data_IF_366384942340
#
_entry.id   IF_366384942340
#
_cell.length_a   1.000
_cell.length_b   1.000
_cell.length_c   1.000
_cell.angle_alpha   90.00
_cell.angle_beta   90.00
_cell.angle_gamma   90.00
#
_symmetry.space_group_name_H-M   'P 1'
#
loop_
_entity.id
_entity.type
_entity.pdbx_description
1 polymer ?
#
# COMPACT_ATOMS: atom_id res chain seq x y z
N UNK A 1 -3.03 30.27 -3.90
CA UNK A 1 -2.72 28.69 -4.22
C UNK A 1 -1.21 28.77 -4.50
N UNK A 2 -0.52 28.01 -3.93
CA UNK A 2 0.54 27.97 -4.65
C UNK A 2 1.04 26.39 -5.05
N UNK A 3 0.66 26.36 -6.48
CA UNK A 3 1.03 24.85 -6.87
C UNK A 3 2.38 24.46 -6.81
N UNK A 4 2.81 23.34 -5.97
CA UNK A 4 3.90 23.06 -5.95
C UNK A 4 4.48 22.12 -7.40
N UNK A 5 5.33 22.38 -7.97
CA UNK A 5 5.85 21.80 -9.08
C UNK A 5 7.39 21.20 -8.62
N UNK A 6 7.19 19.85 -8.75
CA UNK A 6 8.61 19.09 -8.58
C UNK A 6 9.32 18.40 -9.51
N UNK A 7 10.81 19.04 -9.52
CA UNK A 7 11.40 18.32 -10.91
C UNK A 7 11.90 16.87 -10.25
N UNK A 8 11.57 15.61 -10.97
CA UNK A 8 12.43 14.95 -10.70
C UNK A 8 12.97 14.26 -11.59
N UNK A 9 14.44 13.41 -11.48
CA UNK A 9 15.13 13.34 -12.68
C UNK A 9 14.65 12.84 -13.77
N UNK A 10 14.44 13.41 -14.83
CA UNK A 10 13.94 13.32 -16.44
C UNK A 10 12.77 14.09 -16.56
N UNK A 11 12.55 15.12 -16.13
CA UNK A 11 11.25 15.98 -16.77
C UNK A 11 9.93 15.76 -16.34
N UNK A 12 9.16 15.09 -15.24
CA UNK A 12 8.06 14.75 -15.06
C UNK A 12 8.26 15.53 -14.02
N UNK A 13 6.82 16.72 -13.98
CA UNK A 13 6.12 18.01 -13.67
C UNK A 13 4.85 17.44 -12.93
N UNK A 14 4.80 17.19 -11.48
CA UNK A 14 3.56 17.17 -10.88
C UNK A 14 3.20 18.48 -10.65
N UNK A 15 1.64 17.96 -10.94
CA UNK A 15 0.91 19.24 -10.44
C UNK A 15 0.26 19.08 -9.18
N UNK A 16 0.63 19.12 -8.19
CA UNK A 16 0.14 18.92 -6.80
C UNK A 16 -0.29 20.27 -5.77
N UNK A 17 -1.09 20.47 -5.26
CA UNK A 17 -1.24 21.26 -4.11
C UNK A 17 -0.03 21.14 -3.06
N UNK A 18 1.04 20.00 -2.57
CA UNK A 18 1.85 19.53 -1.19
C UNK A 18 2.43 18.74 -1.54
N UNK A 19 3.94 18.89 -1.39
CA UNK A 19 4.99 18.12 -1.82
C UNK A 19 5.37 17.60 -0.13
N UNK A 20 5.79 15.77 0.07
CA UNK A 20 6.84 15.48 0.85
C UNK A 20 7.99 14.66 0.62
N UNK A 21 8.71 14.67 1.05
CA UNK A 21 10.10 13.86 0.16
C UNK A 21 10.27 12.73 1.15
N UNK A 22 10.52 11.65 0.67
CA UNK A 22 10.87 10.06 1.73
C UNK A 22 11.76 9.87 2.66
N UNK A 23 12.24 11.65 3.06
CA UNK A 23 12.71 11.16 4.24
C UNK A 23 12.09 12.15 5.60
N UNK A 24 10.96 12.11 5.13
CA UNK A 24 10.02 12.07 6.13
C UNK A 24 8.80 10.82 5.95
N UNK A 25 8.98 10.14 6.78
CA UNK A 25 8.64 8.63 7.11
C UNK A 25 8.57 8.49 8.17
N UNK A 26 8.12 7.00 8.44
CA UNK A 26 7.51 6.43 10.04
C UNK A 26 7.77 5.20 9.46
N UNK A 27 7.92 4.28 10.65
CA UNK A 27 8.13 2.98 10.59
C UNK A 27 7.45 2.24 11.32
N UNK A 28 6.49 2.84 11.75
CA UNK A 28 5.42 2.23 12.96
C UNK A 28 4.15 3.45 12.50
N UNK A 29 3.02 2.80 12.36
CA UNK A 29 1.75 3.62 12.67
C UNK A 29 1.24 4.18 14.08
N UNK A 30 0.81 4.96 14.55
CA UNK A 30 0.33 5.26 15.95
C UNK A 30 -0.30 6.62 15.65
N UNK A 31 -1.42 6.79 17.42
CA UNK A 31 -1.93 8.13 17.31
C UNK A 31 -0.80 9.10 17.80
N UNK A 32 0.42 8.88 18.35
CA UNK A 32 1.18 10.15 18.87
C UNK A 32 2.33 10.18 17.32
N UNK A 33 2.08 9.96 16.41
CA UNK A 33 2.81 10.28 15.33
C UNK A 33 2.43 11.71 15.31
N UNK A 34 3.57 12.50 14.81
CA UNK A 34 3.25 13.65 14.81
C UNK A 34 3.59 14.15 13.44
N UNK A 35 2.21 14.67 12.88
CA UNK A 35 2.70 14.82 10.99
C UNK A 35 2.78 16.22 10.62
N UNK A 36 3.70 15.09 9.32
CA UNK A 36 4.61 16.44 8.29
C UNK A 36 4.51 17.43 7.45
N UNK A 37 2.66 16.82 7.52
CA UNK A 37 1.61 17.83 6.46
C UNK A 37 0.54 18.16 7.47
N UNK A 38 -0.44 19.17 6.76
CA UNK A 38 -1.74 19.23 7.01
C UNK A 38 -2.49 19.94 6.30
N UNK A 39 -3.16 18.88 5.75
CA UNK A 39 -4.00 19.32 4.74
C UNK A 39 -5.93 19.54 4.71
N UNK A 40 -6.54 19.93 3.65
CA UNK A 40 -7.67 19.85 3.54
C UNK A 40 -8.26 18.53 2.93
N UNK A 41 -10.02 18.16 2.96
CA UNK A 41 -10.33 17.04 2.06
C UNK A 41 -10.20 17.83 0.37
N UNK A 42 -9.94 16.98 -0.12
CA UNK A 42 -9.99 17.02 -1.98
C UNK A 42 -8.38 17.60 -2.32
N UNK A 43 -7.30 17.56 -1.20
CA UNK A 43 -5.94 18.07 -1.66
C UNK A 43 -5.63 16.77 -2.39
N UNK A 44 -4.20 17.47 -3.44
CA UNK A 44 -3.77 16.54 -3.98
C UNK A 44 -2.32 16.31 -3.28
N UNK A 45 -1.50 15.37 -3.19
CA UNK A 45 -0.40 15.13 -2.99
C UNK A 45 1.03 14.16 -3.57
N UNK A 46 1.67 15.23 -3.82
CA UNK A 46 3.21 14.48 -4.28
C UNK A 46 4.14 14.12 -3.41
N UNK A 47 3.87 12.72 -3.24
CA UNK A 47 4.92 11.55 -2.20
C UNK A 47 5.87 11.14 -3.06
N UNK A 48 7.43 11.24 -2.17
CA UNK A 48 8.35 10.12 -2.72
C UNK A 48 8.51 9.39 -1.64
N UNK A 49 8.99 8.02 -2.19
CA UNK A 49 8.87 6.56 -1.09
C UNK A 49 10.32 6.48 -1.59
N UNK A 50 11.01 5.72 -0.53
CA UNK A 50 12.16 5.10 -0.56
C UNK A 50 11.25 3.66 -0.78
N UNK A 51 12.26 2.58 -1.49
CA UNK A 51 12.05 1.14 -1.62
C UNK A 51 11.66 0.45 -0.32
N UNK A 52 11.57 -0.96 -0.30
CA UNK A 52 11.34 -1.51 1.08
C UNK A 52 12.02 -1.46 1.57
N UNK A 53 13.84 -1.61 1.06
CA UNK A 53 14.79 -1.42 1.89
C UNK A 53 15.54 -0.28 2.09
N UNK A 54 14.39 0.73 1.98
CA UNK A 54 14.92 2.08 2.43
C UNK A 54 16.38 2.53 2.09
N UNK A 55 16.47 2.01 0.16
CA UNK A 55 17.79 2.02 0.14
C UNK A 55 19.11 1.53 0.21
N UNK A 56 19.11 0.12 1.59
CA UNK A 56 19.95 -0.47 1.91
C UNK A 56 20.23 -1.95 0.78
N UNK A 57 19.79 -1.74 -0.33
CA UNK A 57 20.01 -2.55 -1.68
C UNK A 57 20.35 -2.01 -2.73
N UNK A 58 21.72 -2.35 -3.18
CA UNK A 58 21.52 -1.84 -4.64
C UNK A 58 22.55 -2.93 -5.72
N UNK A 59 22.94 -3.71 -4.88
CA UNK A 59 23.75 -4.84 -5.70
C UNK A 59 23.01 -6.35 -4.85
N UNK A 60 23.34 -7.13 -6.35
CA UNK A 60 22.59 -8.40 -5.67
C UNK A 60 23.86 -9.48 -4.98
N UNK A 61 24.59 -8.89 -3.88
CA UNK A 61 25.52 -8.86 -3.16
C UNK A 61 24.68 -8.57 -1.57
N UNK A 62 23.61 -7.75 -1.54
CA UNK A 62 23.25 -7.30 -0.47
C UNK A 62 22.16 -8.15 -0.13
N UNK A 63 22.36 -9.43 0.42
CA UNK A 63 21.40 -10.26 0.76
C UNK A 63 20.96 -10.16 2.39
N UNK A 64 19.75 -10.07 2.65
CA UNK A 64 19.12 -10.05 3.98
C UNK A 64 19.75 -10.01 5.58
N UNK A 65 21.00 -11.00 5.37
CA UNK A 65 22.01 -10.65 6.57
C UNK A 65 22.52 -9.54 7.00
N UNK A 66 22.87 -8.47 5.80
CA UNK A 66 23.73 -7.27 5.91
C UNK A 66 22.65 -6.26 5.98
N UNK A 67 20.97 -6.46 6.23
CA UNK A 67 20.20 -5.22 6.27
C UNK A 67 19.91 -4.99 7.52
N UNK A 68 20.37 -3.99 7.71
CA UNK A 68 19.24 -3.16 9.25
C UNK A 68 17.43 -3.26 9.37
N UNK A 69 17.12 -5.08 9.68
CA UNK A 69 16.04 -4.49 9.61
C UNK A 69 15.02 -4.08 10.01
N UNK A 70 15.25 -3.03 11.21
CA UNK A 70 15.15 -1.77 12.20
C UNK A 70 14.34 -0.66 11.01
N UNK A 71 14.82 -1.08 10.10
CA UNK A 71 15.14 0.15 8.47
C UNK A 71 14.22 -0.33 7.61
N UNK A 72 13.06 -1.27 7.88
CA UNK A 72 12.75 -1.64 6.79
C UNK A 72 11.42 -0.79 6.40
N UNK A 73 10.59 -1.08 5.27
CA UNK A 73 9.31 -0.99 4.66
C UNK A 73 8.40 0.70 5.51
N UNK A 74 9.68 1.62 4.78
CA UNK A 74 9.35 2.83 5.71
C UNK A 74 7.73 3.60 4.98
N UNK A 75 7.19 4.07 5.93
CA UNK A 75 5.77 4.80 5.46
C UNK A 75 6.44 6.30 4.98
N UNK A 76 6.04 7.06 4.12
CA UNK A 76 6.32 8.65 3.50
C UNK A 76 5.07 9.24 4.25
N UNK A 77 4.69 9.94 5.39
CA UNK A 77 3.99 10.83 6.09
C UNK A 77 4.50 11.17 7.35
N UNK A 78 3.54 11.64 8.34
CA UNK A 78 2.12 11.04 8.68
C UNK A 78 1.69 12.53 7.76
N UNK A 79 0.07 12.66 7.15
CA UNK A 79 -0.33 13.74 6.48
C UNK A 79 -1.72 13.51 7.28
N UNK A 80 -2.01 14.36 8.55
CA UNK A 80 -3.22 14.85 9.01
C UNK A 80 -4.08 15.66 7.93
N UNK A 81 -5.06 15.19 7.73
CA UNK A 81 -6.51 15.44 6.77
C UNK A 81 -7.25 16.37 7.72
N UNK A 82 -8.06 17.78 7.44
CA UNK A 82 -8.43 18.40 8.24
C UNK A 82 -9.89 17.54 8.48
N UNK A 83 -10.60 18.20 9.11
CA UNK A 83 -12.33 17.29 9.38
C UNK A 83 -12.54 15.53 9.06
N UNK A 84 -11.01 15.39 9.26
CA UNK A 84 -10.93 13.56 9.34
C UNK A 84 -11.00 13.24 10.66
N UNK A 85 -12.60 12.56 11.32
CA UNK A 85 -12.56 11.88 12.97
C UNK A 85 -12.65 10.80 12.74
N UNK A 86 -12.43 10.51 14.23
CA UNK A 86 -13.03 8.88 14.65
C UNK A 86 -14.57 8.59 14.00
N UNK A 87 -14.98 7.29 12.61
CA UNK A 87 -16.60 6.88 12.60
C UNK A 87 -16.35 7.41 10.93
N UNK A 88 -15.47 8.71 10.44
CA UNK A 88 -15.43 8.54 9.05
C UNK A 88 -14.47 7.64 8.24
N UNK A 89 -14.58 7.56 6.92
CA UNK A 89 -14.03 6.89 6.11
C UNK A 89 -12.41 8.22 5.53
N UNK A 90 -11.34 8.04 5.37
CA UNK A 90 -10.04 8.42 4.07
C UNK A 90 -10.36 7.87 2.90
N UNK A 91 -10.73 8.35 2.08
CA UNK A 91 -10.29 8.02 0.34
C UNK A 91 -9.04 8.27 -0.11
N UNK A 92 -8.40 7.60 -0.51
CA UNK A 92 -7.53 8.04 -0.64
C UNK A 92 -7.58 7.51 -2.40
N UNK A 93 -7.37 8.23 -3.69
CA UNK A 93 -7.08 7.86 -4.91
C UNK A 93 -5.89 7.80 -5.18
N UNK A 94 -5.17 6.90 -5.87
CA UNK A 94 -4.17 6.85 -7.14
C UNK A 94 -4.10 7.30 -8.07
N UNK A 95 -3.33 8.41 -8.74
CA UNK A 95 -3.70 9.25 -9.55
C UNK A 95 -2.49 8.60 -10.33
N UNK A 96 -1.46 8.89 -9.81
CA UNK A 96 -0.38 8.45 -10.48
C UNK A 96 1.41 7.71 -9.36
N UNK A 97 1.86 6.71 -10.13
CA UNK A 97 2.91 5.93 -9.34
C UNK A 97 3.59 5.31 -10.65
N UNK A 98 5.16 6.59 -10.65
CA UNK A 98 5.96 6.49 -11.17
C UNK A 98 6.96 5.36 -10.50
N UNK A 99 7.74 4.41 -10.96
CA UNK A 99 8.77 3.43 -9.89
C UNK A 99 10.04 4.15 -10.42
N UNK A 100 11.04 3.93 -9.74
CA UNK A 100 12.43 4.49 -10.09
C UNK A 100 13.26 3.19 -11.07
N UNK A 101 14.16 3.50 -11.54
CA UNK A 101 14.87 2.64 -12.88
C UNK A 101 15.37 1.63 -12.32
N UNK A 102 15.82 1.07 -10.65
CA UNK A 102 16.05 -0.14 -10.26
C UNK A 102 15.55 -0.53 -9.33
N UNK A 103 15.16 -1.59 -8.93
CA UNK A 103 14.20 -2.32 -7.79
C UNK A 103 14.93 -3.77 -7.11
N UNK A 104 14.79 -4.07 -6.90
CA UNK A 104 15.15 -5.41 -5.79
C UNK A 104 14.18 -6.15 -5.12
N UNK A 105 14.57 -7.99 -5.42
CA UNK A 105 13.38 -8.64 -4.93
C UNK A 105 14.46 -10.00 -4.20
N UNK A 106 14.01 -10.56 -3.20
CA UNK A 106 15.11 -11.25 -2.75
C UNK A 106 14.39 -12.85 -2.30
N UNK A 107 15.11 -14.00 -1.85
CA UNK A 107 14.72 -14.91 -1.27
C UNK A 107 15.37 -14.84 0.30
N UNK A 108 14.63 -14.35 1.35
CA UNK A 108 14.47 -14.39 2.86
C UNK A 108 14.42 -15.84 3.47
N UNK A 109 15.58 -16.18 3.93
CA UNK A 109 15.68 -17.64 4.34
C UNK A 109 14.21 -18.22 5.50
N UNK A 110 13.65 -19.11 5.53
CA UNK A 110 12.09 -18.94 6.06
C UNK A 110 11.14 -18.36 5.98
N UNK A 111 11.11 -17.38 4.87
CA UNK A 111 9.96 -16.65 4.45
C UNK A 111 8.93 -16.93 2.97
N UNK A 112 8.19 -16.99 3.16
CA UNK A 112 7.77 -17.27 1.34
C UNK A 112 7.29 -18.90 1.34
N UNK A 113 6.83 -19.19 0.32
CA UNK A 113 6.20 -20.63 -0.07
C UNK A 113 6.91 -21.60 -0.07
N UNK A 114 8.11 -20.90 -0.60
CA UNK A 114 9.25 -22.27 -1.09
C UNK A 114 10.34 -22.14 -0.49
N UNK A 115 10.15 -21.83 1.17
CA UNK A 115 11.60 -22.05 1.60
C UNK A 115 11.95 -23.47 1.79
N UNK A 116 11.22 -24.74 1.51
CA UNK A 116 11.86 -26.01 1.03
C UNK A 116 12.84 -25.77 0.04
N UNK A 117 12.47 -25.08 -1.07
CA UNK A 117 13.33 -25.22 -2.28
C UNK A 117 14.04 -24.16 -2.33
N UNK A 118 14.19 -23.08 -1.88
CA UNK A 118 14.94 -22.12 -1.84
C UNK A 118 15.49 -21.26 -0.36
N UNK A 119 17.07 -22.06 0.17
CA UNK A 119 17.15 -22.07 1.55
C UNK A 119 18.20 -20.73 1.62
N UNK A 120 18.93 -20.92 0.84
CA UNK A 120 19.95 -19.80 0.95
C UNK A 120 19.33 -18.43 0.48
N UNK A 121 19.74 -17.34 1.32
CA UNK A 121 19.56 -15.96 0.97
C UNK A 121 20.13 -15.44 -0.74
N UNK A 122 18.97 -14.72 -1.11
CA UNK A 122 19.65 -14.13 -2.55
C UNK A 122 18.81 -13.33 -2.77
N UNK A 123 19.38 -12.39 -3.34
CA UNK A 123 19.05 -11.06 -4.00
C UNK A 123 19.22 -10.81 -5.78
N UNK A 124 18.10 -10.39 -6.47
CA UNK A 124 17.66 -10.26 -7.43
C UNK A 124 17.68 -8.51 -7.58
N UNK A 125 18.50 -7.92 -8.45
CA UNK A 125 18.52 -6.45 -8.87
C UNK A 125 17.66 -6.39 -10.34
N UNK A 126 16.80 -6.15 -10.37
CA UNK A 126 15.48 -5.48 -11.96
C UNK A 126 16.30 -4.18 -11.87
N UNK A 127 15.60 -4.41 -13.47
CA UNK A 127 15.61 -2.89 -14.08
C UNK A 127 14.35 -2.21 -14.58
N UNK A 128 14.14 -1.27 -14.26
CA UNK A 128 12.74 -0.67 -14.71
C UNK A 128 13.02 0.55 -16.10
N UNK A 129 12.64 0.22 -17.06
CA UNK A 129 13.13 0.91 -18.06
C UNK A 129 11.56 0.68 -19.41
N UNK A 130 10.82 2.15 -19.55
CA UNK A 130 10.15 2.12 -20.81
C UNK A 130 8.46 1.35 -20.02
N UNK A 131 7.97 1.40 -18.86
CA UNK A 131 7.72 0.59 -18.95
C UNK A 131 7.40 -1.37 -18.32
N UNK A 132 8.84 -1.49 -18.55
CA UNK A 132 9.51 -2.91 -18.71
C UNK A 132 10.20 -3.05 -17.08
N UNK A 133 9.83 -3.94 -17.17
CA UNK A 133 10.66 -4.91 -15.45
C UNK A 133 11.60 -5.63 -16.36
N UNK A 134 12.58 -5.95 -16.28
CA UNK A 134 14.09 -7.03 -16.60
C UNK A 134 15.01 -7.72 -15.67
N UNK A 135 14.40 -8.58 -15.39
CA UNK A 135 15.10 -9.69 -14.72
C UNK A 135 16.40 -9.90 -15.03
N UNK A 136 16.22 -10.79 -16.59
CA UNK A 136 17.81 -10.87 -17.18
C UNK A 136 18.17 -10.52 -18.59
N UNK A 137 18.67 -11.33 -19.59
CA UNK A 137 18.37 -10.71 -20.93
C UNK A 137 17.32 -11.60 -21.44
N UNK A 138 16.70 -12.63 -20.67
CA UNK A 138 15.58 -13.91 -21.37
C UNK A 138 14.38 -13.35 -20.24
N UNK A 139 14.41 -12.36 -20.09
CA UNK A 139 13.12 -12.39 -19.21
C UNK A 139 12.65 -11.09 -18.49
N UNK A 140 11.95 -10.80 -19.61
CA UNK A 140 11.13 -9.38 -19.43
C UNK A 140 9.56 -9.22 -18.94
N UNK A 141 9.36 -8.28 -18.16
CA UNK A 141 7.57 -8.06 -18.25
C UNK A 141 7.09 -6.94 -17.96
N UNK A 142 5.54 -6.53 -18.08
CA UNK A 142 5.03 -5.37 -18.70
C UNK A 142 4.95 -4.72 -16.33
N UNK A 143 5.79 -3.60 -16.05
CA UNK A 143 5.59 -3.08 -14.76
C UNK A 143 4.25 -2.56 -14.68
N UNK A 144 3.79 -3.06 -13.77
CA UNK A 144 2.34 -2.74 -13.24
C UNK A 144 2.85 -2.24 -11.61
N UNK A 145 2.53 -1.08 -12.07
CA UNK A 145 3.27 -0.45 -10.09
C UNK A 145 1.77 -0.56 -8.86
N UNK A 146 2.15 -1.03 -8.07
CA UNK A 146 1.54 -0.21 -7.12
C UNK A 146 2.13 0.07 -5.89
N UNK A 147 1.22 0.44 -4.68
CA UNK A 147 1.77 0.32 -3.43
C UNK A 147 1.26 -0.51 -2.33
N UNK A 148 2.01 -1.65 -1.77
CA UNK A 148 1.73 -2.21 -0.45
C UNK A 148 1.65 -1.53 0.74
N UNK A 149 2.55 -0.80 0.98
CA UNK A 149 1.73 0.56 2.24
C UNK A 149 0.60 1.75 2.23
N UNK A 150 -0.47 1.31 2.39
CA UNK A 150 -1.36 2.54 2.56
C UNK A 150 -1.85 1.75 4.05
N UNK A 151 -1.26 3.36 4.78
CA UNK A 151 -1.96 2.86 6.50
C UNK A 151 -2.43 4.27 6.97
N UNK A 152 -3.17 4.47 8.52
CA UNK A 152 -3.78 5.62 9.11
C UNK A 152 -3.36 5.45 10.13
N UNK A 153 -3.73 5.87 11.31
CA UNK A 153 -3.06 5.57 13.04
C UNK A 153 -4.21 4.60 13.00
N UNK A 154 -3.87 3.59 14.27
CA UNK A 154 -4.51 2.81 14.59
C UNK A 154 -5.67 3.16 15.75
N UNK A 155 -6.76 2.58 16.05
CA UNK A 155 -7.63 2.93 17.18
C UNK A 155 -6.44 3.00 18.94
N UNK A 156 -5.56 2.45 18.59
CA UNK A 156 -4.70 1.63 19.98
C UNK A 156 -3.13 1.69 19.69
N UNK A 157 -2.42 1.88 20.95
CA UNK A 157 -1.02 1.30 20.63
C UNK A 157 -0.06 1.59 19.45
N UNK A 158 0.84 1.10 18.78
CA UNK A 158 1.73 0.88 17.66
C UNK A 158 1.43 -0.34 16.79
N UNK A 159 1.62 0.39 15.65
CA UNK A 159 1.17 -0.67 14.37
C UNK A 159 3.29 -0.50 13.88
N UNK A 160 3.94 -2.08 13.22
CA UNK A 160 4.62 -1.40 12.68
C UNK A 160 4.19 -1.45 11.03
N UNK A 161 4.79 -0.84 10.19
CA UNK A 161 4.27 -0.28 8.82
C UNK A 161 4.90 -1.59 8.13
N UNK A 162 5.31 -2.56 8.44
CA UNK A 162 5.29 -3.75 7.79
C UNK A 162 4.37 -5.10 8.04
N UNK A 163 2.94 -4.50 8.75
CA UNK A 163 1.96 -5.25 9.87
C UNK A 163 1.01 -4.81 8.72
N UNK A 164 -0.24 -5.61 8.03
CA UNK A 164 -1.52 -5.33 7.48
C UNK A 164 -2.38 -5.43 8.85
N UNK A 165 -3.75 -4.31 8.88
CA UNK A 165 -4.97 -4.92 10.00
C UNK A 165 -6.13 -3.62 9.34
N UNK A 166 -6.68 -3.38 10.36
CA UNK A 166 -7.92 -2.44 10.24
C UNK A 166 -7.35 -1.20 9.70
N UNK A 167 -6.34 -0.45 10.61
CA UNK A 167 -5.52 0.45 9.79
C UNK A 167 -5.11 0.66 8.53
N UNK A 168 -4.92 -0.69 7.88
CA UNK A 168 -4.03 -0.71 6.41
C UNK A 168 -2.85 -1.37 6.82
N UNK A 169 -2.30 -0.45 6.35
CA UNK A 169 -0.77 -0.83 6.62
C UNK A 169 -0.12 -1.62 5.80
N UNK A 170 0.23 -2.68 5.95
CA UNK A 170 1.03 -3.60 5.03
C UNK A 170 0.39 -4.36 3.87
N UNK A 171 -0.56 -4.11 3.04
CA UNK A 171 -1.82 -5.20 2.46
C UNK A 171 -1.33 -5.64 1.52
N UNK A 172 -0.29 -5.50 0.76
CA UNK A 172 0.46 -5.92 -0.52
C UNK A 172 -0.67 -5.96 -1.74
N UNK A 173 -2.01 -5.63 -1.50
CA UNK A 173 -2.92 -5.22 -2.66
C UNK A 173 -2.18 -5.21 -3.60
N UNK A 174 -2.20 -5.98 -4.83
CA UNK A 174 -1.61 -5.41 -6.38
C UNK A 174 -2.72 -4.71 -6.74
N UNK A 175 -4.01 -4.26 -6.30
CA UNK A 175 -5.12 -3.39 -6.81
C UNK A 175 -4.67 -2.54 -6.11
N UNK A 176 -3.68 -2.05 -5.33
CA UNK A 176 -3.11 -0.33 -5.06
C UNK A 176 -3.08 0.02 -5.82
N UNK A 177 -3.04 0.33 -7.28
CA UNK A 177 -2.36 1.16 -8.71
C UNK A 177 -3.29 2.17 -8.47
N UNK A 178 -2.66 2.59 -10.11
CA UNK A 178 -3.69 3.99 -10.36
C UNK A 178 -4.43 3.87 -11.55
N UNK A 179 -5.61 4.75 -10.58
CA UNK A 179 -7.08 4.57 -10.81
C UNK A 179 -7.89 3.87 -9.79
N UNK A 180 -7.20 3.57 -8.82
CA UNK A 180 -7.65 2.73 -7.67
C UNK A 180 -8.31 4.05 -6.88
N UNK A 181 -9.28 3.66 -5.68
CA UNK A 181 -9.16 4.39 -4.53
C UNK A 181 -9.21 3.47 -3.09
N UNK A 182 -8.49 3.46 -2.52
CA UNK A 182 -8.02 2.92 -0.96
C UNK A 182 -9.22 4.04 0.30
N UNK A 183 -10.23 3.03 0.42
CA UNK A 183 -11.43 3.69 1.49
C UNK A 183 -10.75 2.84 2.98
N UNK A 184 -9.98 3.99 3.89
CA UNK A 184 -9.80 3.67 5.11
C UNK A 184 -10.18 4.09 6.39
N UNK A 185 -10.72 3.25 7.28
CA UNK A 185 -11.35 3.54 8.27
C UNK A 185 -10.47 4.91 9.63
N UNK A 186 -11.29 5.54 9.30
CA UNK A 186 -10.67 6.66 10.76
C UNK A 186 -10.92 6.37 12.15
N UNK A 187 -9.51 6.35 12.61
CA UNK A 187 -9.89 5.54 14.20
C UNK A 187 -8.66 7.17 15.35
N UNK A 188 -8.33 8.14 14.51
CA UNK A 188 -7.14 8.88 14.93
C UNK A 188 -8.07 10.51 13.88
N UNK A 189 -8.56 11.47 15.31
CA UNK A 189 -8.52 12.84 14.68
C UNK A 189 -7.33 12.85 13.36
N UNK A 190 -7.70 13.40 12.22
CA UNK A 190 -6.87 13.52 11.12
C UNK A 190 -6.27 12.37 10.33
N UNK A 191 -6.78 11.22 11.14
CA UNK A 191 -6.39 10.01 9.88
C UNK A 191 -4.93 9.52 10.42
N UNK A 192 -3.74 10.98 9.96
CA UNK A 192 -2.25 10.61 10.04
C UNK A 192 -2.14 9.54 9.05
N UNK A 193 -2.69 9.45 8.01
CA UNK A 193 -1.84 8.51 6.95
C UNK A 193 -0.63 8.72 6.59
N UNK A 194 0.08 7.55 6.47
CA UNK A 194 1.60 7.51 5.47
C UNK A 194 1.17 6.21 4.63
N UNK A 195 2.22 6.16 3.28
CA UNK A 195 2.14 5.65 2.30
C UNK A 195 3.72 4.90 1.95
N UNK A 196 3.92 3.75 2.11
CA UNK A 196 5.43 3.26 1.40
C UNK A 196 5.41 1.85 0.56
N UNK A 197 6.67 1.53 0.82
CA UNK A 197 6.62 -0.11 -0.17
C UNK A 197 5.66 -0.22 -1.37
N UNK A 198 6.72 0.59 -2.40
CA UNK A 198 6.42 0.60 -3.62
C UNK A 198 6.91 -0.48 -4.65
N UNK A 199 6.06 -1.24 -5.26
CA UNK A 199 6.61 -2.02 -6.21
C UNK A 199 6.33 -1.83 -7.11
N UNK A 200 7.62 -2.21 -8.09
CA UNK A 200 7.61 -1.84 -9.74
C UNK A 200 6.35 -2.52 -10.20
N UNK A 201 6.49 -4.32 -9.91
CA UNK A 201 5.40 -5.44 -10.26
C UNK A 201 5.68 -6.76 -8.99
N UNK A 202 4.06 -6.55 -8.74
CA UNK A 202 3.95 -7.83 -7.70
C UNK A 202 3.05 -9.25 -8.28
N UNK A 203 3.37 -10.26 -7.73
CA UNK A 203 2.47 -11.50 -8.17
C UNK A 203 1.43 -10.92 -7.65
N UNK A 204 0.38 -11.78 -7.26
CA UNK A 204 -1.33 -11.84 -6.21
C UNK A 204 -0.71 -13.16 -5.23
N UNK A 205 -0.58 -12.64 -3.87
CA UNK A 205 -0.14 -13.38 -3.22
C UNK A 205 1.49 -13.56 -2.58
N UNK A 206 2.28 -12.68 -3.27
CA UNK A 206 3.92 -12.07 -3.23
C UNK A 206 4.71 -13.28 -2.63
N UNK A 207 4.84 -14.80 -3.47
CA UNK A 207 5.02 -15.92 -3.31
C UNK A 207 6.72 -16.03 -2.30
N UNK A 208 7.30 -15.14 -2.53
CA UNK A 208 8.88 -14.96 -1.94
C UNK A 208 8.94 -14.02 -0.03
N UNK A 209 7.52 -13.13 -0.57
CA UNK A 209 7.58 -12.36 0.73
C UNK A 209 8.59 -11.12 0.37
N UNK A 210 8.48 -11.08 -1.28
CA UNK A 210 9.27 -9.45 -1.81
C UNK A 210 8.40 -9.22 -3.17
N UNK A 211 7.96 -8.55 -3.65
CA UNK A 211 7.78 -8.07 -4.59
C UNK A 211 8.73 -7.12 -5.58
N UNK A 212 9.09 -6.61 -6.52
CA UNK A 212 9.82 -5.85 -7.19
C UNK A 212 10.19 -4.14 -6.64
N UNK A 213 10.91 -4.43 -5.06
CA UNK A 213 10.61 -3.40 -4.27
C UNK A 213 11.60 -2.26 -4.99
N UNK A 214 10.78 -0.94 -4.85
CA UNK A 214 11.55 0.11 -5.93
C UNK A 214 10.86 1.45 -4.84
N UNK A 215 11.62 2.76 -4.68
CA UNK A 215 11.31 3.81 -4.51
C UNK A 215 11.09 4.86 -5.87
N UNK A 216 10.47 5.28 -5.45
CA UNK A 216 9.56 6.21 -6.76
C UNK A 216 8.37 7.64 -6.12
N UNK A 217 7.65 8.20 -7.21
CA UNK A 217 7.02 9.03 -7.15
C UNK A 217 5.38 8.58 -6.70
N UNK A 218 4.45 9.02 -5.99
CA UNK A 218 3.18 8.83 -6.50
C UNK A 218 2.55 10.33 -6.05
N UNK A 219 1.26 10.36 -7.11
CA UNK A 219 1.04 11.53 -6.59
C UNK A 219 -0.89 10.76 -6.44
N UNK A 220 -1.32 11.48 -5.12
CA UNK A 220 -2.66 11.18 -4.35
C UNK A 220 -3.87 12.28 -4.33
N UNK A 221 -5.10 11.75 -3.97
CA UNK A 221 -5.82 13.15 -3.63
C UNK A 221 -6.52 12.40 -2.46
N UNK A 222 -6.56 12.60 -1.22
CA UNK A 222 -7.33 12.07 0.03
C UNK A 222 -8.48 13.39 -0.38
N UNK A 223 -9.50 12.07 0.40
CA UNK A 223 -10.87 12.94 1.21
C UNK A 223 -11.73 12.64 2.07
N UNK A 224 -12.37 13.27 2.85
CA UNK A 224 -12.90 12.39 4.13
C UNK A 224 -14.09 12.36 3.59
N UNK A 225 -14.98 10.92 4.02
CA UNK A 225 -16.32 10.56 3.47
C UNK A 225 -16.81 10.34 4.84
N UNK A 226 -17.44 11.85 5.80
CA UNK A 226 -18.14 11.66 6.52
C UNK A 226 -19.47 10.58 6.95
N UNK A 227 -18.77 10.40 8.10
CA UNK A 227 -20.06 9.39 8.92
C UNK A 227 -20.22 7.74 7.93
N UNK A 228 -19.10 8.19 7.24
CA UNK A 228 -19.35 6.43 6.27
C UNK A 228 -17.92 5.60 7.24
N UNK A 229 -18.05 4.97 7.97
CA UNK A 229 -17.08 4.47 8.49
C UNK A 229 -16.71 3.05 7.54
N UNK A 230 -15.91 2.79 6.92
CA UNK A 230 -15.22 1.56 6.61
C UNK A 230 -14.67 0.54 7.86
N UNK A 231 -14.96 -0.58 7.80
CA UNK A 231 -14.66 -1.56 8.89
C UNK A 231 -12.88 -2.01 9.00
N UNK A 232 -12.98 -1.88 7.71
CA UNK A 232 -11.54 -2.49 7.17
C UNK A 232 -11.40 -1.46 5.77
N UNK A 233 -10.20 -2.05 5.49
CA UNK A 233 -9.63 -1.26 4.01
C UNK A 233 -10.42 -1.58 2.99
N UNK A 234 -10.85 -0.60 1.49
CA UNK A 234 -11.19 -1.42 1.03
C UNK A 234 -10.90 -0.53 -0.37
N UNK A 235 -10.44 -1.73 -1.51
CA UNK A 235 -10.01 -0.58 -2.62
C UNK A 235 -11.13 -0.97 -3.65
N UNK A 236 -11.56 0.48 -4.04
CA UNK A 236 -12.33 0.40 -5.27
C UNK A 236 -11.46 0.83 -6.72
N UNK A 237 -11.80 -0.31 -7.24
CA UNK A 237 -11.41 -0.01 -9.21
C UNK A 237 -12.76 0.55 -9.82
N UNK A 238 -11.82 1.01 -11.06
CA UNK A 238 -13.20 0.88 -12.74
C UNK A 238 -14.22 -0.07 -12.03
N UNK A 239 -14.22 -1.40 -12.15
CA UNK A 239 -14.87 -2.49 -12.03
C UNK A 239 -15.02 -3.35 -11.06
N UNK A 240 -14.49 -3.14 -10.23
CA UNK A 240 -14.39 -4.17 -8.77
C UNK A 240 -13.88 -3.81 -7.46
N UNK A 241 -14.75 -4.09 -6.81
CA UNK A 241 -14.29 -3.48 -4.96
C UNK A 241 -13.62 -4.63 -4.75
N UNK A 242 -12.07 -4.46 -3.78
CA UNK A 242 -11.67 -5.98 -3.05
C UNK A 242 -11.87 -5.13 -1.65
N UNK A 243 -12.49 -6.58 -1.10
CA UNK A 243 -12.09 -6.39 0.87
C UNK A 243 -11.20 -6.86 1.19
N UNK A 244 -10.88 -6.49 2.49
CA UNK A 244 -9.80 -7.12 3.22
C UNK A 244 -10.04 -8.06 4.11
N UNK A 245 -9.25 -8.61 4.57
CA UNK A 245 -9.68 -9.66 6.24
C UNK A 245 -7.54 -10.05 6.60
N UNK A 246 -7.38 -10.06 7.41
CA UNK A 246 -6.26 -10.27 8.26
C UNK A 246 -6.36 -11.12 9.75
N UNK A 247 -5.36 -11.88 9.53
CA UNK A 247 -5.56 -12.51 10.95
C UNK A 247 -3.67 -12.65 10.98
N UNK A 248 -3.26 -13.00 12.68
CA UNK A 248 -1.68 -13.38 12.39
C UNK A 248 -1.32 -14.79 12.00
N UNK A 249 -2.18 -16.05 12.10
CA UNK A 249 -1.57 -17.17 11.60
C UNK A 249 -2.54 -18.14 11.08
N UNK A 250 -4.14 -17.33 10.76
CA UNK A 250 -5.57 -18.06 10.44
C UNK A 250 -5.92 -17.69 9.26
N UNK A 251 -5.48 -18.60 7.94
CA UNK A 251 -6.24 -18.28 6.63
C UNK A 251 -7.05 -18.31 6.48
N UNK A 252 -7.99 -19.07 6.58
CA UNK A 252 -9.23 -19.72 6.93
C UNK A 252 -10.00 -18.41 7.28
N UNK A 253 -10.10 -17.94 8.46
CA UNK A 253 -10.52 -16.89 9.75
C UNK A 253 -9.93 -15.32 8.71
N UNK A 254 -8.88 -15.14 7.80
CA UNK A 254 -8.51 -14.05 7.14
C UNK A 254 -9.88 -14.01 5.70
N UNK A 255 -9.74 -15.03 5.76
CA UNK A 255 -10.78 -15.68 4.27
C UNK A 255 -11.95 -14.84 4.87
N UNK A 256 -12.83 -15.74 5.93
CA UNK A 256 -13.87 -15.31 6.34
C UNK A 256 -13.94 -13.53 6.36
N UNK A 257 -13.05 -13.03 6.94
CA UNK A 257 -13.21 -11.98 7.45
C UNK A 257 -13.82 -11.24 5.96
N UNK A 258 -12.66 -11.38 4.96
CA UNK A 258 -12.80 -10.39 4.13
C UNK A 258 -14.14 -11.05 3.51
N UNK A 259 -14.58 -12.09 3.12
CA UNK A 259 -15.83 -12.45 2.71
C UNK A 259 -17.21 -11.53 3.52
N UNK A 260 -17.06 -11.41 5.05
CA UNK A 260 -18.22 -10.84 5.92
C UNK A 260 -17.97 -8.91 5.42
N UNK A 261 -17.12 -9.02 5.02
CA UNK A 261 -16.56 -7.67 4.28
C UNK A 261 -17.32 -7.09 3.28
N UNK A 262 -16.97 -8.18 2.09
CA UNK A 262 -17.80 -8.10 1.19
C UNK A 262 -19.18 -7.89 1.22
N UNK A 263 -19.97 -8.77 2.10
CA UNK A 263 -21.09 -8.87 2.14
C UNK A 263 -21.58 -8.06 2.69
N UNK A 264 -21.28 -7.55 3.68
CA UNK A 264 -21.67 -5.78 4.70
C UNK A 264 -21.77 -5.05 3.54
N UNK A 265 -20.86 -5.01 2.47
CA UNK A 265 -20.57 -3.77 1.43
C UNK A 265 -21.89 -4.18 0.38
N UNK A 266 -22.37 -5.35 0.08
CA UNK A 266 -23.71 -5.49 -0.32
C UNK A 266 -24.57 -5.33 0.31
N UNK A 267 -24.69 -5.43 1.08
CA UNK A 267 -25.95 -4.99 1.89
C UNK A 267 -25.89 -3.81 2.46
N UNK A 268 -24.69 -2.99 3.03
CA UNK A 268 -25.20 -1.43 3.00
C UNK A 268 -25.31 -0.47 1.64
N UNK A 269 -24.94 -0.81 0.89
CA UNK A 269 -24.09 0.34 -0.21
C UNK A 269 -25.41 -0.53 -1.35
N UNK A 270 -26.25 -1.40 -1.61
CA UNK A 270 -26.99 -2.04 -2.36
C UNK A 270 -27.75 -2.97 -1.93
N UNK A 271 -28.48 -2.66 -0.74
CA UNK A 271 -29.67 -2.82 -0.02
C UNK A 271 -29.82 -4.41 0.12
N UNK A 272 -28.97 -5.38 -0.15
CA UNK A 272 -29.09 -7.06 -0.06
C UNK A 272 -29.53 -7.43 1.24
N UNK A 273 -30.08 -8.83 1.23
CA UNK A 273 -30.20 -9.52 2.50
C UNK A 273 -29.24 -10.36 2.58
N UNK A 274 -28.40 -10.80 3.74
CA UNK A 274 -27.02 -11.39 3.92
C UNK A 274 -27.55 -12.85 3.20
N UNK A 275 -28.49 -13.06 3.27
CA UNK A 275 -28.53 -14.40 2.53
C UNK A 275 -28.24 -14.76 1.06
N UNK A 276 -28.66 -13.29 0.30
CA UNK A 276 -28.83 -12.58 -1.35
C UNK A 276 -27.28 -12.00 -1.39
N UNK A 277 -26.56 -11.85 -0.61
CA UNK A 277 -25.27 -11.29 -0.61
C UNK A 277 -24.26 -12.51 -0.14
N UNK A 278 -24.59 -13.21 0.57
CA UNK A 278 -23.67 -14.48 0.22
C UNK A 278 -24.12 -15.33 -0.46
N UNK A 279 -24.98 -15.81 -1.19
CA UNK A 279 -25.36 -16.44 -2.68
C UNK A 279 -24.78 -15.47 -3.92
N UNK A 280 -23.98 -14.20 -3.58
CA UNK A 280 -23.91 -13.62 -5.03
C UNK A 280 -22.33 -13.56 -4.83
N UNK A 281 -21.68 -13.29 -3.52
CA UNK A 281 -20.56 -14.01 -3.79
C UNK A 281 -20.03 -15.37 -4.03
N UNK A 282 -21.22 -15.88 -4.28
CA UNK A 282 -20.77 -17.36 -4.50
C UNK A 282 -20.32 -17.57 -5.85
N UNK A 283 -21.45 -16.60 -6.63
CA UNK A 283 -21.84 -16.77 -8.28
C UNK A 283 -20.91 -15.58 -9.20
N UNK A 284 -20.38 -14.63 -8.24
CA UNK A 284 -19.69 -13.44 -8.99
C UNK A 284 -18.56 -13.16 -7.89
N UNK A 285 -18.19 -13.31 -6.80
CA UNK A 285 -16.74 -13.05 -6.11
C UNK A 285 -15.93 -13.86 -6.14
N UNK A 286 -14.89 -13.47 -6.07
CA UNK A 286 -13.19 -14.27 -6.41
C UNK A 286 -12.82 -13.72 -5.07
N UNK A 287 -12.12 -14.73 -4.38
CA UNK A 287 -11.24 -14.71 -3.26
C UNK A 287 -9.75 -15.36 -3.72
N UNK A 288 -8.74 -14.10 -3.45
CA UNK A 288 -7.47 -14.19 -3.79
C UNK A 288 -6.67 -14.12 -2.71
#
# INVERSE_FOLDING_TARGET
MSTYLGLIGGCVKYEADHHIGKDQHVWAYSANMEPVLKVKSGATIHLETWDCFTGQVQTEDDTVEKLDLARVNSATGPIYVEGAEPGDSLSVTLHRIDPGTQGAGMVIPEWGQLIHKAKAPATRIFKVKDGIVHMNDRVSFPAVPMLGVIGVAPAEGEIATFAAGRHGGNMDDHFNRVGSTVHMPVFQKGALLAIGDMHASMGDGEISGTGVEIGGDVLIEVNVLKGKAARWPITETADSWYTHGTTDDDLNEAIKLACEEAAQLLVEQWGFTWEDAFIFLSVAGDVG
#
